data_IF_626897142917
#
_entry.id   IF_626897142917
#
_cell.length_a   1.000
_cell.length_b   1.000
_cell.length_c   1.000
_cell.angle_alpha   90.00
_cell.angle_beta   90.00
_cell.angle_gamma   90.00
#
_symmetry.space_group_name_H-M   'P 1'
#
loop_
_entity.id
_entity.type
_entity.pdbx_description
1 polymer ?
#
# COMPACT_ATOMS: atom_id res chain seq x y z
N UNK A 1 20.42 36.06 1.67
CA UNK A 1 20.41 34.47 0.69
C UNK A 1 18.87 33.51 1.61
N UNK A 2 18.06 34.22 0.92
CA UNK A 2 16.63 33.58 1.84
C UNK A 2 16.01 31.75 1.03
N UNK A 3 15.89 31.46 1.61
CA UNK A 3 15.33 29.81 1.04
C UNK A 3 14.44 30.33 0.55
N UNK A 4 14.13 29.75 -0.51
CA UNK A 4 12.81 29.42 -1.24
C UNK A 4 11.64 28.23 -0.84
N UNK A 5 10.90 28.06 -0.11
CA UNK A 5 10.47 27.19 1.12
C UNK A 5 9.16 26.89 -0.18
N UNK A 6 9.63 25.24 -0.83
CA UNK A 6 8.89 24.84 -1.50
C UNK A 6 7.62 23.65 -0.70
N UNK A 7 6.42 24.55 -0.25
CA UNK A 7 5.26 24.13 -0.04
C UNK A 7 5.01 22.58 -0.52
N UNK A 8 5.83 21.83 -0.29
CA UNK A 8 5.38 20.40 -0.78
C UNK A 8 4.61 19.70 0.57
N UNK A 9 3.31 19.18 0.67
CA UNK A 9 2.90 18.41 1.92
C UNK A 9 3.91 17.80 2.54
N UNK A 10 4.42 17.94 3.93
CA UNK A 10 5.00 16.83 5.17
C UNK A 10 4.91 15.39 4.64
N UNK A 11 5.74 14.94 4.23
CA UNK A 11 5.58 13.08 3.83
C UNK A 11 5.35 12.50 4.73
N UNK A 12 5.42 12.93 5.95
CA UNK A 12 5.16 12.30 7.72
C UNK A 12 5.02 13.41 8.58
N UNK A 13 3.96 13.22 9.71
CA UNK A 13 3.82 14.08 10.29
C UNK A 13 4.58 13.60 12.13
N UNK A 14 5.20 13.99 12.78
CA UNK A 14 6.10 14.02 14.12
C UNK A 14 4.82 13.95 14.89
N UNK A 15 4.44 12.23 15.39
CA UNK A 15 3.14 12.82 16.40
C UNK A 15 3.92 13.10 17.78
N UNK A 16 5.37 12.88 18.45
CA UNK A 16 5.58 12.38 19.62
C UNK A 16 7.42 12.62 19.02
N UNK A 17 8.46 13.21 19.79
CA UNK A 17 9.47 13.49 20.07
C UNK A 17 10.21 15.21 19.50
N UNK A 18 11.48 15.33 19.77
CA UNK A 18 12.31 16.12 19.06
C UNK A 18 13.55 15.77 18.28
N UNK A 19 12.65 15.25 17.27
CA UNK A 19 13.86 15.18 15.80
C UNK A 19 14.81 16.15 15.77
N UNK A 20 16.05 16.04 15.34
CA UNK A 20 17.11 16.79 14.75
C UNK A 20 16.52 16.48 13.46
N UNK A 21 16.83 17.92 12.53
CA UNK A 21 16.87 18.14 11.20
C UNK A 21 17.94 17.42 10.32
N UNK A 22 18.61 16.71 10.98
CA UNK A 22 19.48 15.38 10.59
C UNK A 22 18.44 14.12 10.47
N UNK A 23 18.09 14.16 10.75
CA UNK A 23 17.50 12.48 10.99
C UNK A 23 16.05 12.62 10.51
N UNK A 24 15.57 13.95 10.73
CA UNK A 24 14.38 13.84 9.84
C UNK A 24 14.75 14.17 8.00
N UNK A 25 15.73 14.64 7.64
CA UNK A 25 16.29 14.44 6.46
C UNK A 25 16.77 12.88 5.83
N UNK A 26 17.46 12.06 6.87
CA UNK A 26 17.98 10.50 6.66
C UNK A 26 16.42 10.09 6.55
N UNK A 27 15.47 10.06 7.27
CA UNK A 27 14.06 9.38 7.53
C UNK A 27 13.55 9.53 6.19
N UNK A 28 13.55 10.82 5.60
CA UNK A 28 12.85 11.16 4.44
C UNK A 28 13.79 10.25 3.42
N UNK A 29 14.57 10.47 3.24
CA UNK A 29 15.56 9.94 2.09
C UNK A 29 15.29 8.55 1.92
N UNK A 30 15.49 7.93 3.42
CA UNK A 30 14.84 6.05 3.69
C UNK A 30 13.46 5.79 3.14
N UNK A 31 12.61 7.02 3.44
CA UNK A 31 11.05 6.51 2.89
C UNK A 31 11.23 6.70 1.48
N UNK A 32 11.95 7.57 0.86
CA UNK A 32 11.37 8.10 -0.55
C UNK A 32 12.19 6.62 -1.39
N UNK A 33 13.34 6.32 -1.07
CA UNK A 33 13.88 5.15 -1.38
C UNK A 33 12.96 3.76 -1.29
N UNK A 34 12.83 3.52 -0.82
CA UNK A 34 11.78 2.46 -0.22
C UNK A 34 10.12 2.78 -1.10
N UNK A 35 9.82 3.60 -1.58
CA UNK A 35 8.47 4.51 -2.35
C UNK A 35 9.09 3.97 -3.14
N UNK A 36 10.20 4.82 -3.59
CA UNK A 36 10.31 3.96 -5.47
C UNK A 36 10.77 2.22 -5.74
N UNK A 37 11.32 1.92 -4.48
CA UNK A 37 11.55 0.32 -4.62
C UNK A 37 10.27 -0.16 -4.83
N UNK A 38 9.04 0.35 -4.01
CA UNK A 38 7.76 -0.65 -3.79
C UNK A 38 7.19 -0.09 -4.85
N UNK A 39 7.35 1.24 -5.92
CA UNK A 39 6.54 1.71 -7.37
C UNK A 39 7.70 0.31 -8.60
N UNK A 40 9.05 0.34 -8.27
CA UNK A 40 9.58 -0.56 -9.60
C UNK A 40 8.89 -1.89 -8.97
N UNK A 41 8.56 -2.51 -7.90
CA UNK A 41 8.22 -3.68 -7.38
C UNK A 41 6.84 -4.46 -8.51
N UNK A 42 6.14 -3.17 -8.73
CA UNK A 42 4.47 -3.09 -9.30
C UNK A 42 4.29 -4.09 -10.41
N UNK A 43 5.21 -5.04 -10.72
CA UNK A 43 5.34 -6.23 -11.95
C UNK A 43 4.58 -7.18 -10.77
N UNK A 44 3.68 -7.57 -10.97
CA UNK A 44 3.16 -9.14 -10.48
C UNK A 44 2.61 -9.52 -9.05
N UNK A 45 2.82 -8.79 -7.97
CA UNK A 45 2.73 -9.34 -6.62
C UNK A 45 0.91 -9.61 -6.65
N UNK A 46 0.67 -10.62 -6.21
CA UNK A 46 -0.95 -11.04 -5.94
C UNK A 46 -1.04 -10.67 -4.65
N UNK A 47 -1.45 -9.24 -4.68
CA UNK A 47 -1.92 -8.60 -3.49
C UNK A 47 -2.82 -8.92 -2.44
N UNK A 48 -2.20 -9.28 -1.60
CA UNK A 48 -3.55 -10.10 0.01
C UNK A 48 -3.56 -9.05 -0.29
N UNK A 49 -5.58 -9.58 -0.28
CA UNK A 49 -6.92 -8.75 -0.08
C UNK A 49 -7.32 -8.60 1.34
N UNK A 50 -6.25 -8.98 2.22
CA UNK A 50 -6.19 -8.37 3.96
C UNK A 50 -6.67 -7.39 4.40
N UNK A 51 -8.00 -6.97 5.22
CA UNK A 51 -8.60 -5.90 5.72
C UNK A 51 -8.92 -4.92 4.87
N UNK A 52 -9.30 -5.37 3.39
CA UNK A 52 -9.82 -4.92 2.48
C UNK A 52 -12.09 -4.90 3.15
N UNK A 53 -12.45 -3.76 2.83
CA UNK A 53 -13.68 -3.91 3.69
C UNK A 53 -14.36 -4.59 2.46
N UNK A 54 -14.67 -6.14 3.24
CA UNK A 54 -15.52 -6.81 2.08
C UNK A 54 -16.61 -6.07 1.88
N UNK A 55 -16.99 -6.13 0.43
CA UNK A 55 -18.27 -6.17 0.61
C UNK A 55 -19.26 -7.11 1.06
N UNK A 56 -19.88 -6.95 2.21
CA UNK A 56 -20.42 -7.86 3.16
C UNK A 56 -21.82 -8.13 1.92
N UNK A 57 -22.25 -7.62 1.22
CA UNK A 57 -23.48 -8.44 0.64
C UNK A 57 -22.46 -9.45 -0.48
N UNK A 58 -22.74 -10.55 -0.05
CA UNK A 58 -22.59 -11.31 -0.78
C UNK A 58 -23.99 -11.00 -2.07
N UNK A 59 -23.68 -11.10 -3.18
CA UNK A 59 -24.85 -10.99 -4.18
C UNK A 59 -25.88 -12.49 -3.67
N UNK A 60 -27.07 -12.17 -4.42
CA UNK A 60 -27.94 -12.73 -4.41
C UNK A 60 -27.56 -14.44 -5.02
N UNK A 61 -27.55 -15.27 -4.13
CA UNK A 61 -26.99 -17.08 -4.65
C UNK A 61 -27.32 -17.24 -5.50
N UNK A 62 -27.17 -16.88 -6.78
CA UNK A 62 -26.92 -17.50 -8.18
C UNK A 62 -26.75 -19.17 -8.03
N UNK A 63 -28.18 -19.66 -7.98
CA UNK A 63 -27.66 -21.07 -8.59
C UNK A 63 -26.66 -21.48 -9.39
N UNK A 64 -25.78 -22.19 -9.47
CA UNK A 64 -24.53 -22.49 -10.91
C UNK A 64 -24.36 -24.17 -10.79
N UNK A 65 -25.34 -24.55 -11.47
CA UNK A 65 -24.84 -25.70 -11.37
C UNK A 65 -23.38 -25.85 -11.92
N UNK A 66 -22.90 -25.83 -12.61
CA UNK A 66 -21.78 -25.81 -13.08
C UNK A 66 -20.32 -25.19 -11.97
N UNK A 67 -21.19 -24.92 -10.88
CA UNK A 67 -20.00 -24.35 -10.21
C UNK A 67 -18.70 -25.04 -9.39
N UNK A 68 -19.72 -26.66 -9.63
CA UNK A 68 -18.81 -28.07 -9.00
C UNK A 68 -18.41 -28.79 -9.99
N UNK A 69 -17.68 -28.28 -10.64
CA UNK A 69 -16.49 -29.89 -11.83
C UNK A 69 -16.68 -31.07 -10.97
N UNK A 70 -16.79 -31.93 -11.31
CA UNK A 70 -15.82 -32.84 -10.76
C UNK A 70 -15.09 -33.77 -11.08
N UNK A 71 -13.91 -33.28 -11.32
CA UNK A 71 -12.85 -33.87 -12.20
C UNK A 71 -12.28 -34.61 -11.54
N UNK A 72 -13.13 -35.93 -11.94
CA UNK A 72 -12.31 -37.46 -11.59
C UNK A 72 -11.06 -37.43 -11.78
N UNK A 73 -9.35 -37.07 -11.29
CA UNK A 73 -8.55 -37.77 -11.57
C UNK A 73 -8.79 -39.23 -11.89
N UNK A 74 -8.18 -40.15 -12.84
CA UNK A 74 -8.23 -41.20 -13.52
C UNK A 74 -6.64 -41.09 -13.80
#
# INVERSE_FOLDING_TARGET
MTQSQSSSQPQFTVVKGNPTEAELAALTQVLSDLQQEAKSRTAGGHRNLWGRPSNRVHGPVVFNPSAFNSTALF
#
